data_IF_816563359396
#
_entry.id   IF_816563359396
#
_cell.length_a   1.000
_cell.length_b   1.000
_cell.length_c   1.000
_cell.angle_alpha   90.00
_cell.angle_beta   90.00
_cell.angle_gamma   90.00
#
_symmetry.space_group_name_H-M   'P 1'
#
loop_
_entity.id
_entity.type
_entity.pdbx_description
1 polymer ?
#
# COMPACT_ATOMS: atom_id res chain seq x y z
N UNK A 1 -17.53 31.38 8.25
CA UNK A 1 -16.07 31.42 7.88
C UNK A 1 -15.27 30.77 9.27
N UNK A 2 -14.86 31.51 10.27
CA UNK A 2 -14.41 30.82 11.20
C UNK A 2 -14.68 29.76 12.20
N UNK A 3 -15.91 29.73 12.46
CA UNK A 3 -16.30 28.18 13.10
C UNK A 3 -16.20 26.93 12.24
N UNK A 4 -16.00 26.95 11.42
CA UNK A 4 -15.81 25.56 10.68
C UNK A 4 -14.36 25.19 10.15
N UNK A 5 -13.65 26.45 10.10
CA UNK A 5 -11.81 26.34 10.35
C UNK A 5 -11.42 25.97 11.38
N UNK A 6 -12.21 26.47 12.98
CA UNK A 6 -11.91 25.61 13.89
C UNK A 6 -12.55 24.50 14.44
N UNK A 7 -13.30 24.15 14.09
CA UNK A 7 -13.51 22.77 14.25
C UNK A 7 -12.94 22.02 13.29
N UNK A 8 -12.35 21.85 12.22
CA UNK A 8 -11.16 21.12 11.12
C UNK A 8 -9.80 21.52 12.29
N UNK A 9 -9.71 22.26 13.25
CA UNK A 9 -8.42 22.36 13.76
C UNK A 9 -8.49 21.27 14.92
N UNK A 10 -9.46 21.44 15.62
CA UNK A 10 -9.90 20.51 17.14
C UNK A 10 -9.68 19.24 16.75
N UNK A 11 -9.87 18.66 15.22
CA UNK A 11 -9.70 17.25 15.43
C UNK A 11 -8.56 16.69 14.47
N UNK A 12 -7.66 18.12 14.82
CA UNK A 12 -6.90 17.98 12.94
C UNK A 12 -5.29 16.98 13.93
N UNK A 13 -5.24 17.06 15.37
CA UNK A 13 -4.48 16.57 16.31
C UNK A 13 -4.43 15.21 16.48
N UNK A 14 -5.45 14.35 16.66
CA UNK A 14 -6.24 13.15 16.45
C UNK A 14 -5.96 12.33 14.93
N UNK A 15 -6.57 13.14 13.91
CA UNK A 15 -6.43 12.30 12.24
C UNK A 15 -4.84 12.71 11.93
N UNK A 16 -4.07 13.72 12.91
CA UNK A 16 -2.38 12.88 12.71
C UNK A 16 -2.13 11.85 13.73
N UNK A 17 -2.39 12.20 14.49
CA UNK A 17 -1.83 10.47 15.14
C UNK A 17 -2.97 9.18 14.58
N UNK A 18 -3.51 9.11 15.11
CA UNK A 18 -4.50 8.33 14.49
C UNK A 18 -4.11 7.70 12.78
N UNK A 19 -3.78 8.89 11.78
CA UNK A 19 -3.43 8.17 10.29
C UNK A 19 -2.01 7.75 10.67
N UNK A 20 -1.12 8.12 11.46
CA UNK A 20 0.42 8.08 12.01
C UNK A 20 0.41 6.13 12.35
N UNK A 21 -0.72 6.06 13.33
CA UNK A 21 -0.26 4.86 14.03
C UNK A 21 -1.38 3.80 12.81
N UNK A 22 -2.26 4.12 12.26
CA UNK A 22 -2.69 2.97 11.28
C UNK A 22 -1.75 3.13 10.26
N UNK A 23 -1.20 4.16 9.76
CA UNK A 23 0.01 3.71 8.67
C UNK A 23 1.21 3.00 9.60
N UNK A 24 1.75 2.93 10.62
CA UNK A 24 2.31 2.18 11.14
C UNK A 24 2.54 0.91 11.11
N UNK A 25 1.42 0.55 11.24
CA UNK A 25 1.42 -0.61 11.74
C UNK A 25 0.61 -2.01 10.70
N UNK A 26 0.37 -0.98 9.28
CA UNK A 26 -0.28 -1.45 8.03
C UNK A 26 0.90 -1.60 7.45
N UNK A 27 2.09 -0.72 6.99
CA UNK A 27 3.18 -1.21 6.52
C UNK A 27 4.10 -1.57 7.09
N UNK A 28 4.06 -1.82 8.61
CA UNK A 28 4.70 -3.03 8.93
C UNK A 28 4.04 -4.76 8.76
N UNK A 29 3.31 -4.53 8.78
CA UNK A 29 2.41 -5.74 7.86
C UNK A 29 2.40 -6.02 6.75
N UNK A 30 2.10 -5.13 5.91
CA UNK A 30 2.44 -5.26 4.17
C UNK A 30 4.27 -5.72 4.27
N UNK A 31 5.22 -5.04 4.93
CA UNK A 31 6.35 -5.59 4.52
C UNK A 31 6.50 -7.18 5.06
N UNK A 32 5.88 -7.36 5.99
CA UNK A 32 5.94 -8.93 6.78
C UNK A 32 5.23 -9.98 5.84
N UNK A 33 4.24 -9.24 5.69
CA UNK A 33 2.75 -10.16 4.80
C UNK A 33 4.03 -10.25 3.21
N UNK A 34 4.88 -9.37 2.85
CA UNK A 34 5.39 -9.85 1.09
C UNK A 34 6.29 -10.54 1.55
N UNK A 35 7.16 -10.62 2.55
CA UNK A 35 8.20 -11.52 3.03
C UNK A 35 7.54 -12.56 2.99
N UNK A 36 6.79 -13.25 4.05
CA UNK A 36 5.63 -14.05 3.94
C UNK A 36 5.25 -14.89 3.23
N UNK A 37 4.57 -14.18 1.80
CA UNK A 37 4.33 -14.35 0.21
C UNK A 37 5.41 -15.00 -0.37
N UNK A 38 6.72 -14.38 -0.36
CA UNK A 38 8.03 -14.95 -0.69
C UNK A 38 8.40 -15.84 -0.37
N UNK A 39 8.53 -16.29 0.75
CA UNK A 39 8.55 -17.62 1.17
C UNK A 39 7.61 -18.44 0.80
N UNK A 40 6.50 -18.45 0.51
CA UNK A 40 5.53 -19.01 0.01
C UNK A 40 5.90 -19.77 -1.31
N UNK A 41 5.73 -18.61 -2.43
CA UNK A 41 5.83 -18.46 -3.62
C UNK A 41 7.02 -19.06 -4.13
N UNK A 42 8.20 -19.43 -2.83
CA UNK A 42 9.80 -19.65 -3.21
C UNK A 42 10.39 -18.66 -4.55
N UNK A 43 10.17 -17.19 -4.55
CA UNK A 43 10.35 -16.48 -5.47
C UNK A 43 9.83 -16.13 -6.32
N UNK A 44 8.96 -16.79 -6.75
CA UNK A 44 7.83 -17.15 -7.91
C UNK A 44 6.88 -15.82 -8.00
N UNK A 45 6.58 -15.26 -8.90
CA UNK A 45 5.13 -14.14 -9.53
C UNK A 45 5.30 -12.95 -8.56
N UNK A 46 6.78 -12.09 -8.31
CA UNK A 46 6.35 -11.24 -7.92
C UNK A 46 4.98 -9.74 -7.84
N UNK A 47 4.26 -9.92 -8.86
CA UNK A 47 2.94 -8.89 -8.75
C UNK A 47 2.19 -9.46 -8.18
N UNK A 48 1.77 -11.19 -7.69
CA UNK A 48 1.15 -11.62 -6.90
C UNK A 48 1.42 -11.65 -5.64
N UNK A 49 2.67 -11.15 -4.67
CA UNK A 49 3.15 -11.02 -3.39
C UNK A 49 2.90 -9.59 -3.40
N UNK A 50 3.09 -8.56 -4.67
CA UNK A 50 2.96 -7.41 -4.56
C UNK A 50 1.51 -6.82 -4.18
N UNK A 51 0.92 -7.13 -4.76
CA UNK A 51 -0.61 -6.79 -5.26
C UNK A 51 -1.17 -7.41 -3.79
N UNK A 52 -1.26 -9.02 -3.37
CA UNK A 52 -2.02 -9.27 -2.17
C UNK A 52 -1.05 -8.48 -1.28
N UNK A 53 0.13 -8.34 -0.87
CA UNK A 53 0.47 -7.34 0.44
C UNK A 53 -0.16 -5.92 0.69
N UNK A 54 -0.18 -5.13 -0.29
CA UNK A 54 -0.70 -3.77 -1.05
C UNK A 54 -2.01 -4.18 -0.58
N UNK A 55 -2.92 -4.65 -0.87
CA UNK A 55 -4.56 -5.04 -0.76
C UNK A 55 -4.56 -5.52 0.35
N UNK A 56 -4.01 -6.27 1.01
CA UNK A 56 -4.99 -6.39 2.75
C UNK A 56 -4.00 -5.87 3.35
N UNK A 57 -3.29 -4.91 2.94
CA UNK A 57 -2.52 -3.95 4.30
C UNK A 57 -3.62 -2.52 3.86
N UNK A 58 -3.46 -2.06 2.75
CA UNK A 58 -4.66 -1.01 2.70
C UNK A 58 -5.97 -1.40 3.21
N UNK A 59 -6.18 -2.56 3.32
CA UNK A 59 -7.71 -3.27 4.06
C UNK A 59 -7.14 -3.15 5.43
N UNK A 60 -6.12 -3.29 5.90
CA UNK A 60 -5.69 -3.03 7.68
C UNK A 60 -5.63 -1.52 8.00
N UNK A 61 -5.10 -0.83 7.18
CA UNK A 61 -4.83 0.21 7.50
C UNK A 61 -6.57 1.33 7.36
N UNK A 62 -7.26 1.00 6.35
CA UNK A 62 -8.83 1.77 6.41
C UNK A 62 -9.93 1.15 7.67
N UNK A 63 -9.31 -0.32 7.99
CA UNK A 63 -10.00 -0.31 9.39
C UNK A 63 -9.30 0.05 10.66
N UNK A 64 -8.12 0.51 10.49
CA UNK A 64 -7.46 0.55 11.63
C UNK A 64 -7.99 2.28 11.76
N UNK A 65 -7.86 3.03 10.69
CA UNK A 65 -8.26 4.49 10.60
C UNK A 65 -9.99 4.36 10.96
N UNK A 66 -10.66 4.16 10.45
CA UNK A 66 -11.94 3.83 11.05
C UNK A 66 -12.21 3.74 11.98
N UNK A 67 -11.29 2.89 12.95
CA UNK A 67 -11.30 2.60 14.51
C UNK A 67 -10.78 3.82 15.28
N UNK A 68 -9.78 4.09 15.30
CA UNK A 68 -8.77 4.73 16.13
C UNK A 68 -9.43 6.25 15.61
N UNK A 69 -9.11 7.24 14.17
CA UNK A 69 -10.37 7.99 13.81
C UNK A 69 -10.98 8.61 14.27
N UNK A 70 -12.22 7.57 13.93
CA UNK A 70 -14.02 7.98 13.93
C UNK A 70 -14.78 7.19 15.16
N UNK A 71 -13.67 6.45 16.40
CA UNK A 71 -14.67 6.13 17.56
C UNK A 71 -14.79 7.39 18.21
N UNK A 72 -16.37 7.59 18.69
CA UNK A 72 -16.89 8.11 19.46
C UNK A 72 -16.63 9.64 18.94
N UNK A 73 -17.02 9.83 17.32
CA UNK A 73 -17.01 10.80 16.94
C UNK A 73 -18.07 10.90 16.17
N UNK A 74 -18.03 9.96 14.49
CA UNK A 74 -19.08 9.43 13.84
C UNK A 74 -19.76 8.01 14.25
N UNK A 75 -20.91 7.73 13.19
CA UNK A 75 -21.38 6.34 13.09
C UNK A 75 -20.25 5.85 12.51
N UNK A 76 -19.65 4.82 13.20
CA UNK A 76 -18.79 3.90 12.70
C UNK A 76 -19.46 2.99 11.80
N UNK A 77 -20.89 2.89 11.73
CA UNK A 77 -21.52 2.07 10.44
C UNK A 77 -21.28 2.66 8.89
N UNK A 78 -21.78 3.88 9.51
CA UNK A 78 -21.66 4.66 8.15
C UNK A 78 -20.07 5.22 7.57
N UNK A 79 -19.01 5.24 8.39
CA UNK A 79 -17.98 5.49 7.85
C UNK A 79 -17.34 4.00 7.56
N UNK A 80 -17.81 2.68 7.79
CA UNK A 80 -16.72 1.63 7.53
C UNK A 80 -17.75 1.13 6.08
N UNK A 81 -19.18 1.46 5.64
CA UNK A 81 -19.48 1.43 4.72
C UNK A 81 -18.98 2.12 3.81
N UNK A 82 -18.64 4.17 3.98
CA UNK A 82 -17.39 4.36 3.18
C UNK A 82 -16.54 3.54 3.11
N UNK A 83 -15.62 3.45 3.90
CA UNK A 83 -14.09 2.71 3.96
C UNK A 83 -14.15 1.49 2.63
N UNK A 84 -15.14 0.46 3.14
CA UNK A 84 -15.61 -0.16 2.15
C UNK A 84 -15.45 -0.05 0.55
N UNK A 85 -16.44 0.83 0.60
CA UNK A 85 -16.42 1.47 -1.27
C UNK A 85 -15.23 2.25 -1.80
N UNK A 86 -14.16 2.95 -0.99
CA UNK A 86 -13.25 3.64 -0.87
C UNK A 86 -12.09 2.40 -1.46
N UNK A 87 -12.32 1.12 -0.55
CA UNK A 87 -11.33 -0.08 -0.65
C UNK A 87 -11.96 -0.48 -2.05
N UNK A 88 -12.80 -1.02 -2.61
CA UNK A 88 -13.03 -2.12 -2.99
C UNK A 88 -12.49 -0.85 -4.86
N UNK A 89 -12.84 0.68 -4.64
CA UNK A 89 -11.76 1.08 -5.78
C UNK A 89 -10.34 1.15 -5.84
N UNK A 90 -9.83 0.86 -4.67
CA UNK A 90 -8.62 0.81 -4.74
C UNK A 90 -8.06 -0.77 -5.07
N UNK A 91 -8.92 -1.77 -4.82
CA UNK A 91 -8.67 -3.02 -4.99
C UNK A 91 -9.09 -3.08 -6.69
N UNK A 92 -10.09 -2.23 -7.04
CA UNK A 92 -10.13 -2.63 -8.50
C UNK A 92 -8.96 -1.94 -9.38
N UNK A 93 -8.53 -0.66 -8.82
CA UNK A 93 -7.01 0.20 -9.70
C UNK A 93 -5.88 -1.29 -9.47
N UNK A 94 -5.50 -1.67 -8.03
CA UNK A 94 -4.09 -2.63 -7.93
C UNK A 94 -4.88 -3.68 -9.03
N UNK A 95 -6.00 -4.42 -9.33
CA UNK A 95 -6.06 -5.41 -10.40
C UNK A 95 -5.66 -4.91 -11.77
N UNK A 96 -6.07 -3.64 -12.37
CA UNK A 96 -5.96 -2.85 -13.58
C UNK A 96 -4.12 -2.48 -13.61
N UNK A 97 -3.75 -2.36 -12.49
CA UNK A 97 -2.46 -2.11 -12.60
C UNK A 97 -1.32 -3.38 -12.83
N UNK A 98 -1.82 -4.72 -12.52
CA UNK A 98 -1.10 -5.96 -12.18
C UNK A 98 -0.86 -6.04 -14.10
N UNK A 99 -1.74 -5.71 -14.98
CA UNK A 99 -1.16 -6.36 -16.39
C UNK A 99 -0.19 -5.49 -16.51
N UNK A 100 -0.13 -4.35 -16.08
CA UNK A 100 1.03 -3.27 -16.37
C UNK A 100 2.59 -3.73 -15.82
N UNK A 101 2.58 -4.30 -14.79
CA UNK A 101 3.56 -4.75 -13.65
C UNK A 101 4.16 -5.68 -14.55
N UNK A 102 3.61 -6.77 -15.14
CA UNK A 102 4.21 -8.18 -16.31
C UNK A 102 4.76 -7.49 -17.88
N UNK A 103 3.96 -6.58 -17.88
CA UNK A 103 4.64 -5.61 -19.23
C UNK A 103 6.18 -4.94 -18.91
N UNK A 104 6.31 -4.63 -17.80
CA UNK A 104 7.36 -3.41 -17.15
C UNK A 104 8.26 -5.03 -16.62
N UNK A 105 8.01 -5.80 -16.13
CA UNK A 105 8.79 -7.27 -15.82
C UNK A 105 9.47 -7.18 -17.46
N UNK A 106 8.96 -7.42 -18.73
CA UNK A 106 9.15 -8.20 -19.74
C UNK A 106 10.23 -6.85 -20.60
N UNK A 107 10.36 -5.47 -19.93
CA UNK A 107 11.24 -4.58 -20.14
C UNK A 107 12.70 -5.49 -20.02
N UNK A 108 13.80 -5.45 -20.90
CA UNK A 108 14.92 -5.54 -20.62
C UNK A 108 15.95 -4.74 -20.79
N UNK A 109 15.74 -4.30 -19.48
CA UNK A 109 16.94 -2.95 -19.06
C UNK A 109 18.24 -3.59 -18.83
N UNK A 110 18.64 -4.94 -19.49
CA UNK A 110 20.02 -5.44 -19.98
C UNK A 110 20.45 -5.00 -20.82
N UNK A 111 20.82 -4.38 -21.44
CA UNK A 111 21.96 -3.87 -22.56
C UNK A 111 23.19 -3.99 -21.30
N UNK A 112 23.72 -5.34 -21.62
CA UNK A 112 25.43 -4.81 -21.20
C UNK A 112 26.14 -3.85 -21.87
N UNK A 113 26.51 -2.86 -21.47
CA UNK A 113 27.02 -2.05 -22.11
C UNK A 113 29.04 -2.85 -22.44
N UNK A 114 28.72 -3.73 -23.87
CA UNK A 114 30.28 -3.87 -24.40
C UNK A 114 30.98 -3.00 -23.87
N UNK A 115 32.01 -4.00 -23.43
CA UNK A 115 33.43 -3.79 -22.93
C UNK A 115 34.06 -5.05 -22.63
N UNK A 116 34.55 -5.89 -23.58
CA UNK A 116 35.62 -6.38 -23.91
C UNK A 116 36.69 -6.21 -23.55
N UNK A 117 37.45 -5.82 -22.53
CA UNK A 117 38.77 -5.84 -22.01
C UNK A 117 39.43 -7.34 -22.21
N UNK A 118 39.52 -7.55 -23.49
CA UNK A 118 40.70 -8.52 -23.74
C UNK A 118 42.16 -8.02 -23.09
N UNK A 119 42.66 -8.95 -21.97
CA UNK A 119 43.33 -8.29 -21.58
C UNK A 119 44.38 -9.45 -22.18
N UNK A 120 45.57 -9.07 -23.05
CA UNK A 120 46.57 -10.09 -24.01
C UNK A 120 47.36 -10.68 -22.42
N UNK A 121 46.91 -12.12 -22.77
CA UNK A 121 48.29 -12.73 -22.34
C UNK A 121 49.65 -12.97 -22.65
N UNK A 122 49.82 -12.26 -21.63
CA UNK A 122 52.00 -12.62 -22.17
C UNK A 122 52.34 -12.88 -20.52
#
# INVERSE_FOLDING_TARGET
MHQAFSRILDFTPRFVFGSLLAYLISQSFDVWFFHKLKAWTNDRHLWLRNNLSTITSQALDTVLYAVIVWWGIFDLGAALRLAIAKYAFKVFIAAFDTPFIYWARNWDVSRPVGGRLALPQR
#
